data_IF_162714772851
#
_entry.id   IF_162714772851
#
_cell.length_a   1.000
_cell.length_b   1.000
_cell.length_c   1.000
_cell.angle_alpha   90.00
_cell.angle_beta   90.00
_cell.angle_gamma   90.00
#
_symmetry.space_group_name_H-M   'P 1'
#
loop_
_entity.id
_entity.type
_entity.pdbx_description
1 polymer ?
#
# COMPACT_ATOMS: atom_id res chain seq x y z
N UNK A 1 -8.11 6.61 -3.77
CA UNK A 1 -7.05 5.27 -3.37
C UNK A 1 -7.77 4.15 -3.01
N UNK A 2 -8.42 4.28 -2.22
CA UNK A 2 -8.70 2.83 -1.02
C UNK A 2 -9.95 2.10 -1.62
N UNK A 3 -10.91 2.89 -2.78
CA UNK A 3 -11.80 2.59 -3.18
C UNK A 3 -11.25 1.49 -4.37
N UNK A 4 -10.61 2.25 -5.11
CA UNK A 4 -9.60 1.00 -6.06
C UNK A 4 -8.90 0.14 -5.90
N UNK A 5 -8.22 0.49 -4.57
CA UNK A 5 -7.74 -1.17 -4.01
C UNK A 5 -8.77 -1.51 -3.54
N UNK A 6 -9.78 -1.60 -3.40
CA UNK A 6 -10.65 -2.20 -3.17
C UNK A 6 -11.43 -2.76 -3.90
N UNK A 7 -11.47 -2.34 -4.93
CA UNK A 7 -12.19 -2.84 -6.44
C UNK A 7 -10.79 -3.64 -7.10
N UNK A 8 -9.65 -4.09 -6.41
CA UNK A 8 -8.57 -4.83 -7.44
C UNK A 8 -7.99 -4.34 -8.84
N UNK A 9 -8.29 -2.64 -8.41
CA UNK A 9 -7.66 -1.91 -9.51
C UNK A 9 -6.38 -0.78 -8.89
N UNK A 10 -5.58 -1.47 -7.90
CA UNK A 10 -4.99 -0.63 -7.51
C UNK A 10 -3.78 -0.27 -8.43
N UNK A 11 -3.95 -1.11 -9.02
CA UNK A 11 -3.08 0.07 -10.00
C UNK A 11 -3.27 0.70 -11.49
N UNK A 12 -4.16 1.10 -11.21
CA UNK A 12 -4.67 2.58 -11.59
C UNK A 12 -4.17 3.98 -10.92
N UNK A 13 -4.01 3.95 -9.88
CA UNK A 13 -3.22 4.67 -9.06
C UNK A 13 -1.79 5.12 -9.69
N UNK A 14 -0.97 4.30 -10.22
CA UNK A 14 0.49 4.28 -10.44
C UNK A 14 0.40 4.96 -12.06
N UNK A 15 1.57 6.25 -11.55
CA UNK A 15 1.57 7.32 -12.68
C UNK A 15 2.31 6.35 -13.96
N UNK A 16 1.48 7.06 -15.15
CA UNK A 16 1.94 6.23 -16.35
C UNK A 16 3.41 6.34 -16.85
N UNK A 17 3.84 7.34 -16.21
CA UNK A 17 5.20 7.51 -16.30
C UNK A 17 6.02 6.48 -15.45
N UNK A 18 5.99 5.46 -14.70
CA UNK A 18 6.42 4.99 -13.37
C UNK A 18 6.27 3.57 -14.13
N UNK A 19 4.92 3.04 -14.93
CA UNK A 19 4.13 1.83 -15.33
C UNK A 19 5.26 0.75 -15.65
N UNK A 20 6.06 1.33 -16.30
CA UNK A 20 7.13 0.12 -17.31
C UNK A 20 8.22 0.24 -16.40
N UNK A 21 8.40 1.19 -15.53
CA UNK A 21 9.59 0.75 -14.28
C UNK A 21 9.60 0.38 -13.11
N UNK A 22 7.98 -0.41 -12.48
CA UNK A 22 7.98 -0.67 -11.20
C UNK A 22 7.33 -1.89 -11.45
N UNK A 23 7.46 -2.87 -10.92
CA UNK A 23 7.14 -4.42 -11.03
C UNK A 23 6.11 -4.56 -10.38
N UNK A 24 4.50 -5.10 -10.90
CA UNK A 24 3.48 -4.95 -10.01
C UNK A 24 2.81 -5.44 -9.44
N UNK A 25 3.92 -6.71 -8.65
CA UNK A 25 3.61 -7.01 -7.14
C UNK A 25 4.53 -5.99 -6.31
N UNK A 26 5.73 -4.96 -6.59
CA UNK A 26 5.63 -3.75 -5.59
C UNK A 26 4.88 -3.05 -5.94
N UNK A 27 4.54 -2.21 -6.74
CA UNK A 27 3.23 -1.28 -7.07
C UNK A 27 2.85 -1.63 -5.98
N UNK A 28 1.85 -2.97 -5.94
CA UNK A 28 0.68 -2.96 -5.27
C UNK A 28 0.95 -3.34 -3.66
N UNK A 29 2.20 -3.75 -3.54
CA UNK A 29 2.48 -3.79 -2.18
C UNK A 29 2.91 -1.92 -1.31
N UNK A 30 3.36 -1.35 -2.44
CA UNK A 30 3.56 -0.32 -2.12
C UNK A 30 2.41 0.99 -2.12
N UNK A 31 1.37 0.73 -2.80
CA UNK A 31 0.55 1.19 -2.58
C UNK A 31 -0.79 0.63 -0.81
N UNK A 32 -0.59 -0.53 -0.96
CA UNK A 32 -1.04 -1.58 -0.20
C UNK A 32 -0.39 -0.48 1.47
N UNK A 33 1.05 -1.04 1.63
CA UNK A 33 1.70 0.43 3.16
C UNK A 33 1.27 1.61 2.99
N UNK A 34 1.48 1.87 1.84
CA UNK A 34 0.66 3.49 1.81
C UNK A 34 -0.57 3.89 2.37
N UNK A 35 -1.73 2.40 2.10
CA UNK A 35 -2.62 2.64 2.50
C UNK A 35 -2.58 2.79 3.96
N UNK A 36 -1.71 1.79 4.78
CA UNK A 36 -1.37 1.22 5.96
C UNK A 36 -1.14 2.55 6.72
N UNK A 37 -0.36 3.30 6.08
CA UNK A 37 0.16 4.77 6.71
C UNK A 37 -0.75 5.95 7.17
N UNK A 38 -1.74 5.61 6.22
CA UNK A 38 -2.96 7.07 6.07
C UNK A 38 -4.18 6.93 6.81
N UNK A 39 -4.50 5.59 7.63
CA UNK A 39 -5.60 4.91 8.47
C UNK A 39 -5.46 6.11 9.03
N UNK A 40 -7.04 6.45 9.35
CA UNK A 40 -7.37 7.43 10.06
C UNK A 40 -7.35 7.69 11.69
N UNK A 41 -7.60 6.26 12.40
CA UNK A 41 -6.96 6.23 13.19
C UNK A 41 -5.29 6.36 13.61
N UNK A 42 -4.75 6.79 14.34
CA UNK A 42 -2.79 6.94 14.47
C UNK A 42 -2.38 6.07 15.10
N UNK A 43 -3.02 5.53 15.67
CA UNK A 43 -3.01 4.12 16.32
C UNK A 43 -2.51 2.76 15.61
N UNK A 44 -3.38 2.68 14.18
CA UNK A 44 -3.46 1.70 13.26
C UNK A 44 -2.23 2.25 11.87
N UNK A 45 -1.79 2.98 12.56
CA UNK A 45 -0.70 3.46 11.27
C UNK A 45 0.50 2.81 12.10
N UNK A 46 1.64 2.41 10.90
CA UNK A 46 2.68 1.78 11.51
C UNK A 46 4.01 2.53 11.32
N UNK A 47 4.83 2.02 12.24
CA UNK A 47 5.64 3.17 12.74
C UNK A 47 7.30 2.83 11.35
N UNK A 48 7.57 3.72 11.08
CA UNK A 48 8.32 3.55 10.24
C UNK A 48 9.52 2.55 9.76
N UNK A 49 10.13 1.89 11.01
CA UNK A 49 10.97 0.64 10.98
C UNK A 49 9.49 -0.37 10.37
N UNK A 50 8.54 -0.62 11.09
CA UNK A 50 7.81 -1.29 10.16
C UNK A 50 7.41 -1.18 8.91
N UNK A 51 7.01 0.24 8.19
CA UNK A 51 7.47 0.19 6.60
C UNK A 51 8.31 -0.48 5.85
N UNK A 52 9.74 -0.05 6.45
CA UNK A 52 10.68 -0.42 6.09
C UNK A 52 10.94 -2.05 5.95
N UNK A 53 10.64 -2.50 6.68
CA UNK A 53 10.70 -4.37 7.11
C UNK A 53 9.23 -4.66 5.86
N UNK A 54 8.16 -3.82 5.98
CA UNK A 54 6.92 -4.18 5.05
C UNK A 54 7.37 -4.36 3.99
N UNK A 55 7.80 -2.96 3.42
CA UNK A 55 8.58 -2.65 1.85
C UNK A 55 9.29 -4.04 1.55
N UNK A 56 10.15 -4.32 2.30
CA UNK A 56 11.52 -5.08 1.67
C UNK A 56 11.59 -6.45 2.02
N UNK A 57 10.80 -7.11 2.75
CA UNK A 57 10.43 -8.35 2.92
C UNK A 57 9.07 -8.68 2.71
N UNK A 58 8.55 -9.08 1.20
CA UNK A 58 7.28 -9.70 1.03
C UNK A 58 6.52 -10.52 1.05
N UNK A 59 7.34 -11.85 2.06
CA UNK A 59 7.19 -12.61 2.47
C UNK A 59 5.94 -12.45 3.63
N UNK A 60 5.94 -10.97 4.66
CA UNK A 60 5.61 -10.54 5.37
C UNK A 60 3.85 -10.53 5.25
N UNK A 61 3.29 -11.04 5.71
CA UNK A 61 1.43 -10.64 6.03
C UNK A 61 1.09 -9.48 6.22
N UNK A 62 0.35 -8.81 5.61
CA UNK A 62 0.38 -7.10 6.24
C UNK A 62 -1.31 -7.18 6.34
N UNK A 63 -1.45 -6.57 7.43
CA UNK A 63 -3.12 -5.89 8.08
C UNK A 63 -3.72 -5.19 6.85
N UNK A 64 -4.89 -5.48 6.67
CA UNK A 64 -5.80 -4.80 5.54
C UNK A 64 -5.96 -3.62 6.04
N UNK A 65 -6.20 -2.73 5.04
CA UNK A 65 -6.44 -0.99 5.24
C UNK A 65 -7.99 -1.35 5.86
N UNK A 66 -8.45 -0.42 6.63
CA UNK A 66 -9.42 -0.28 6.98
C UNK A 66 -10.42 1.20 5.70
N UNK A 67 -11.40 1.26 5.84
CA UNK A 67 -12.22 2.46 4.98
C UNK A 67 -11.85 3.46 5.48
N UNK A 68 -11.16 4.34 4.51
CA UNK A 68 -11.51 6.03 4.74
C UNK A 68 -12.96 6.30 5.35
N UNK A 69 -13.26 7.27 5.87
CA UNK A 69 -14.62 7.62 6.26
C UNK A 69 -15.26 8.40 5.02
#
# INVERSE_FOLDING_TARGET
>A
AWRLWRANKAMELIDQTLRDSCREFEALRYIHVGLLCVQENAADRPTIDSVIVMINNTSVALPMPSAPP
#
